data_IF_772339508638
#
_entry.id   IF_772339508638
#
_cell.length_a   1.000
_cell.length_b   1.000
_cell.length_c   1.000
_cell.angle_alpha   90.00
_cell.angle_beta   90.00
_cell.angle_gamma   90.00
#
_symmetry.space_group_name_H-M   'P 1'
#
loop_
_entity.id
_entity.type
_entity.pdbx_description
1 polymer ?
#
# COMPACT_ATOMS: atom_id res chain seq x y z
N UNK A 1 -68.83 -23.27 25.91
CA UNK A 1 -67.39 -22.82 25.97
C UNK A 1 -66.47 -23.14 26.73
N UNK A 2 -65.50 -24.02 26.49
CA UNK A 2 -64.32 -24.63 27.13
C UNK A 2 -63.53 -23.19 27.63
N UNK A 3 -62.71 -22.71 28.77
CA UNK A 3 -62.12 -22.08 29.32
C UNK A 3 -61.11 -22.50 28.64
N UNK A 4 -60.34 -21.63 28.31
CA UNK A 4 -58.53 -21.82 27.84
C UNK A 4 -57.80 -21.95 29.06
N UNK A 5 -57.43 -22.92 29.15
CA UNK A 5 -56.50 -23.06 30.55
C UNK A 5 -55.14 -21.68 30.64
N UNK A 6 -55.08 -21.69 31.48
CA UNK A 6 -53.36 -20.67 31.65
C UNK A 6 -52.60 -21.21 30.90
N UNK A 7 -51.87 -21.35 30.06
CA UNK A 7 -50.91 -21.25 29.07
C UNK A 7 -49.97 -20.64 29.80
N UNK A 8 -49.39 -22.57 30.01
CA UNK A 8 -47.45 -22.61 31.19
C UNK A 8 -46.66 -21.51 30.15
N UNK A 9 -46.77 -20.60 31.16
CA UNK A 9 -45.35 -19.80 31.43
C UNK A 9 -44.28 -20.73 31.63
N UNK A 10 -43.78 -21.67 30.57
CA UNK A 10 -42.34 -22.64 30.62
C UNK A 10 -41.28 -21.35 30.08
N UNK A 11 -40.69 -22.13 31.83
CA UNK A 11 -39.26 -21.56 32.38
C UNK A 11 -38.64 -20.77 30.85
N UNK A 12 -38.17 -21.07 29.73
CA UNK A 12 -38.14 -20.85 28.53
C UNK A 12 -38.38 -19.27 28.13
N UNK A 13 -40.07 -19.52 28.37
CA UNK A 13 -40.70 -17.64 27.95
C UNK A 13 -40.18 -17.06 29.29
N UNK A 14 -39.85 -17.79 30.53
CA UNK A 14 -39.96 -16.55 31.37
C UNK A 14 -38.23 -16.02 31.13
N UNK A 15 -37.42 -17.05 31.00
CA UNK A 15 -35.81 -16.42 30.17
C UNK A 15 -35.68 -15.58 29.01
N UNK A 16 -36.39 -16.06 28.29
CA UNK A 16 -36.82 -14.98 27.09
C UNK A 16 -37.54 -13.80 26.89
N UNK A 17 -38.21 -13.52 28.32
CA UNK A 17 -38.82 -12.26 28.34
C UNK A 17 -37.88 -11.60 29.05
N UNK A 18 -36.78 -12.19 30.41
CA UNK A 18 -35.69 -11.84 31.00
C UNK A 18 -34.54 -11.04 30.31
N UNK A 19 -34.63 -12.02 29.48
CA UNK A 19 -33.19 -11.10 27.88
C UNK A 19 -33.97 -9.78 27.23
N UNK A 20 -35.30 -10.03 26.66
CA UNK A 20 -35.59 -9.00 26.23
C UNK A 20 -35.74 -7.64 26.71
N UNK A 21 -36.09 -7.90 28.20
CA UNK A 21 -36.34 -6.76 29.16
C UNK A 21 -34.84 -6.48 29.50
N UNK A 22 -33.94 -7.29 29.12
CA UNK A 22 -32.15 -6.83 29.88
C UNK A 22 -31.90 -5.52 27.69
N UNK A 23 -32.06 -6.31 26.81
CA UNK A 23 -32.07 -5.84 25.82
C UNK A 23 -32.41 -4.34 25.70
N UNK A 24 -34.01 -4.47 26.19
CA UNK A 24 -34.33 -3.25 25.90
C UNK A 24 -33.90 -1.87 27.57
N UNK A 25 -33.46 -2.38 28.48
CA UNK A 25 -33.00 -1.58 29.26
C UNK A 25 -31.32 -0.84 28.75
N UNK A 26 -30.88 -2.25 28.21
CA UNK A 26 -29.62 -1.71 27.48
C UNK A 26 -29.49 -0.76 26.35
N UNK A 27 -30.52 -1.16 25.39
CA UNK A 27 -30.78 0.13 24.59
C UNK A 27 -31.60 1.34 25.11
N UNK A 28 -32.14 1.46 25.92
CA UNK A 28 -32.73 2.75 26.45
C UNK A 28 -31.23 3.14 26.92
N UNK A 29 -30.44 2.32 28.21
CA UNK A 29 -29.49 3.79 28.83
C UNK A 29 -28.51 3.74 27.24
N UNK A 30 -28.25 3.20 26.18
CA UNK A 30 -27.33 3.92 25.08
C UNK A 30 -27.56 4.43 24.84
N UNK A 31 -29.09 5.02 24.39
CA UNK A 31 -29.91 6.00 23.59
C UNK A 31 -29.95 7.00 24.28
N UNK A 32 -30.02 7.09 26.00
CA UNK A 32 -29.62 8.05 27.07
C UNK A 32 -28.46 8.60 26.56
N UNK A 33 -26.82 7.69 26.60
CA UNK A 33 -25.79 7.85 26.85
C UNK A 33 -25.72 9.38 25.24
N UNK A 34 -26.05 8.65 23.95
CA UNK A 34 -26.02 9.26 22.61
C UNK A 34 -26.47 10.42 23.15
N UNK A 35 -27.61 10.74 23.80
CA UNK A 35 -28.40 12.20 23.93
C UNK A 35 -27.02 12.59 24.73
N UNK A 36 -26.90 12.78 25.42
CA UNK A 36 -25.87 13.37 26.22
C UNK A 36 -24.46 13.45 25.43
N UNK A 37 -24.28 12.91 24.92
CA UNK A 37 -23.05 12.89 23.60
C UNK A 37 -23.39 13.87 22.36
N UNK A 38 -24.62 13.84 22.40
CA UNK A 38 -25.07 15.10 21.69
C UNK A 38 -25.25 16.41 22.39
N UNK A 39 -25.70 16.64 23.55
CA UNK A 39 -25.86 17.71 24.56
C UNK A 39 -24.34 18.45 24.66
N UNK A 40 -23.65 17.53 25.29
CA UNK A 40 -22.31 17.86 25.53
C UNK A 40 -21.57 18.41 24.36
N UNK A 41 -21.48 18.04 23.34
CA UNK A 41 -20.54 18.32 21.51
C UNK A 41 -21.46 19.26 21.34
N UNK A 42 -22.28 19.95 21.83
CA UNK A 42 -22.87 21.01 20.75
C UNK A 42 -22.45 22.55 21.74
N UNK A 43 -22.60 23.28 20.53
CA UNK A 43 -22.18 24.66 21.09
C UNK A 43 -23.04 25.37 22.41
N UNK A 44 -22.89 26.26 23.43
CA UNK A 44 -23.28 26.47 24.76
C UNK A 44 -24.72 27.46 24.25
N UNK A 45 -24.77 28.57 22.96
CA UNK A 45 -25.42 29.37 22.39
C UNK A 45 -26.89 28.25 21.74
N UNK A 46 -26.50 27.25 21.51
CA UNK A 46 -27.64 26.23 20.98
C UNK A 46 -28.09 25.86 21.88
N UNK A 47 -27.76 25.17 23.30
CA UNK A 47 -28.10 24.53 24.21
C UNK A 47 -29.44 24.88 24.81
N UNK A 48 -30.10 26.29 25.17
CA UNK A 48 -31.83 26.70 25.33
C UNK A 48 -32.52 26.67 23.98
N UNK A 49 -31.76 25.95 23.11
CA UNK A 49 -32.35 25.88 22.00
C UNK A 49 -33.09 24.05 21.66
N UNK A 50 -32.32 23.58 22.43
CA UNK A 50 -32.86 21.77 22.56
C UNK A 50 -32.96 21.56 23.91
N UNK A 51 -32.69 22.61 24.76
CA UNK A 51 -33.01 21.57 26.04
C UNK A 51 -34.37 20.77 26.37
N UNK A 52 -35.70 21.68 26.22
CA UNK A 52 -36.99 21.38 26.30
C UNK A 52 -37.66 20.03 25.03
N UNK A 53 -36.46 20.11 24.13
CA UNK A 53 -36.71 19.21 22.73
C UNK A 53 -36.69 17.59 23.01
N UNK A 54 -37.57 17.21 22.05
CA UNK A 54 -37.57 15.34 22.22
C UNK A 54 -36.51 15.37 21.39
N UNK A 55 -35.66 14.29 21.43
CA UNK A 55 -34.76 13.37 20.80
C UNK A 55 -34.47 13.51 19.24
N UNK A 56 -35.88 13.08 19.02
CA UNK A 56 -35.92 13.65 16.84
C UNK A 56 -35.89 15.00 16.97
N UNK A 57 -36.42 15.69 17.55
CA UNK A 57 -36.47 17.08 17.38
C UNK A 57 -35.37 18.05 17.69
N UNK A 58 -34.40 17.47 18.36
CA UNK A 58 -33.40 17.89 18.98
C UNK A 58 -32.13 17.83 17.41
N UNK A 59 -32.15 16.66 17.07
CA UNK A 59 -31.86 16.21 15.34
C UNK A 59 -31.93 17.22 14.34
N UNK A 60 -33.70 17.48 14.31
CA UNK A 60 -34.15 18.39 13.77
C UNK A 60 -33.51 20.14 13.61
N UNK A 61 -33.53 20.37 14.81
CA UNK A 61 -32.93 21.60 15.23
C UNK A 61 -31.42 22.13 14.69
N UNK A 62 -30.93 20.74 15.11
CA UNK A 62 -29.25 20.92 14.74
C UNK A 62 -29.10 20.42 13.21
N UNK A 63 -30.16 19.82 12.99
CA UNK A 63 -29.85 20.17 11.37
C UNK A 63 -29.80 21.08 10.54
N UNK A 64 -31.32 22.39 11.20
CA UNK A 64 -31.73 23.49 10.81
C UNK A 64 -30.59 24.74 10.96
N UNK A 65 -30.08 24.14 12.20
CA UNK A 65 -28.76 25.28 12.63
C UNK A 65 -27.44 24.95 11.76
N UNK A 66 -26.78 23.60 11.72
CA UNK A 66 -25.97 23.21 10.99
C UNK A 66 -25.72 22.77 9.71
N UNK A 67 -26.97 22.58 9.03
CA UNK A 67 -26.93 22.14 7.49
C UNK A 67 -25.81 23.21 7.02
N UNK A 68 -24.94 22.75 6.32
CA UNK A 68 -24.16 23.60 5.81
C UNK A 68 -24.72 24.57 4.41
N UNK A 69 -24.85 25.19 3.73
CA UNK A 69 -25.19 26.12 2.90
C UNK A 69 -24.15 25.06 1.53
N UNK A 70 -25.22 24.52 0.11
CA UNK A 70 -24.35 24.42 -1.07
C UNK A 70 -22.72 25.28 -1.09
N UNK A 71 -22.88 26.28 -1.10
CA UNK A 71 -22.08 27.27 -1.13
C UNK A 71 -20.62 27.14 -0.06
N UNK A 72 -20.80 26.87 1.11
CA UNK A 72 -20.55 26.48 1.98
C UNK A 72 -19.71 25.20 2.17
N UNK A 73 -20.32 24.40 1.32
CA UNK A 73 -19.76 22.84 1.41
C UNK A 73 -18.84 23.00 -0.13
N UNK A 74 -19.11 23.83 -1.01
CA UNK A 74 -18.56 24.18 -2.02
C UNK A 74 -16.89 24.52 -1.67
N UNK A 75 -16.98 25.39 -0.68
CA UNK A 75 -16.12 26.40 -0.70
C UNK A 75 -14.89 25.47 0.65
N UNK A 76 -15.67 24.50 1.13
CA UNK A 76 -15.37 23.84 2.30
C UNK A 76 -14.11 22.91 1.57
N UNK A 77 -14.74 22.36 0.22
CA UNK A 77 -14.47 21.27 -0.68
C UNK A 77 -13.33 21.87 -1.18
N UNK A 78 -12.76 22.77 -1.47
CA UNK A 78 -12.17 23.77 -2.48
C UNK A 78 -11.15 23.86 -1.65
N UNK A 79 -11.47 24.18 -0.55
CA UNK A 79 -10.48 24.76 0.66
C UNK A 79 -9.27 23.31 0.95
N UNK A 80 -10.16 22.43 0.68
CA UNK A 80 -9.41 21.22 1.66
C UNK A 80 -8.70 20.53 0.37
N UNK A 81 -9.31 20.74 -0.87
CA UNK A 81 -8.49 20.05 -2.38
C UNK A 81 -7.36 21.05 -2.36
N UNK A 82 -7.42 22.31 -2.46
CA UNK A 82 -5.96 23.34 -2.49
C UNK A 82 -5.04 23.20 -1.30
N UNK A 83 -5.68 23.04 0.38
CA UNK A 83 -4.77 22.64 0.76
C UNK A 83 -3.79 21.15 0.51
N UNK A 84 -4.07 20.51 -0.06
CA UNK A 84 -3.61 18.60 -0.22
C UNK A 84 -2.84 19.05 -1.25
N UNK A 85 -3.14 19.70 -2.39
CA UNK A 85 -2.03 20.11 -3.22
C UNK A 85 -1.08 20.89 -2.96
N UNK A 86 -1.56 22.32 -2.19
CA UNK A 86 -0.26 22.75 -1.86
C UNK A 86 0.85 22.41 -0.88
N UNK A 87 0.13 21.31 0.01
CA UNK A 87 0.84 20.09 1.09
C UNK A 87 1.40 19.27 -0.17
N UNK A 88 2.82 19.35 -0.52
CA UNK A 88 3.58 18.77 -1.20
C UNK A 88 3.79 17.26 -0.71
N UNK A 89 3.58 15.75 -1.47
CA UNK A 89 3.76 14.54 -0.45
C UNK A 89 5.78 14.75 -0.11
N UNK A 90 5.71 14.11 0.94
CA UNK A 90 7.16 14.04 2.15
C UNK A 90 7.21 12.84 1.80
N UNK A 91 8.75 12.62 1.87
CA UNK A 91 9.51 11.08 1.66
C UNK A 91 9.27 10.02 2.61
N UNK A 92 8.59 9.00 2.15
CA UNK A 92 7.83 7.87 3.06
C UNK A 92 6.82 9.12 3.39
N UNK A 93 5.41 8.41 3.38
CA UNK A 93 3.87 8.80 3.54
C UNK A 93 3.23 9.97 2.25
N UNK A 94 3.81 9.29 0.95
CA UNK A 94 3.33 9.37 -0.39
C UNK A 94 2.23 8.24 -0.70
N UNK A 95 1.58 7.65 -0.30
CA UNK A 95 0.72 6.79 0.00
C UNK A 95 -0.63 7.44 0.86
N UNK A 96 -0.38 8.06 1.99
CA UNK A 96 -1.13 8.42 3.03
C UNK A 96 -1.69 9.94 2.21
N UNK A 97 -0.55 10.76 1.33
CA UNK A 97 -0.83 11.99 0.65
C UNK A 97 -1.56 11.49 -0.56
N UNK A 98 -1.99 10.51 -1.27
CA UNK A 98 -2.79 10.04 -2.54
C UNK A 98 -3.54 10.02 -1.28
N UNK A 99 -3.79 8.89 -0.83
CA UNK A 99 -5.65 8.77 0.27
C UNK A 99 -6.40 9.93 0.03
N UNK A 100 -5.22 11.09 1.12
CA UNK A 100 -5.94 12.41 1.44
C UNK A 100 -6.08 13.17 -0.22
N UNK A 101 -5.18 12.94 -1.12
CA UNK A 101 -5.76 13.75 -2.21
C UNK A 101 -7.06 12.87 -2.91
N UNK A 102 -7.22 11.74 -3.22
CA UNK A 102 -8.10 11.09 -3.86
C UNK A 102 -9.58 11.19 -2.63
N UNK A 103 -9.35 11.28 -1.31
CA UNK A 103 -10.73 11.73 -0.72
C UNK A 103 -11.32 13.33 -1.16
N UNK A 104 -10.11 14.70 -1.30
CA UNK A 104 -10.30 15.85 -1.77
C UNK A 104 -10.71 15.79 -3.03
N UNK A 105 -10.44 14.82 -3.62
CA UNK A 105 -10.88 15.01 -5.01
C UNK A 105 -12.03 14.66 -5.42
N UNK A 106 -12.65 13.44 -4.51
CA UNK A 106 -14.01 12.86 -4.74
C UNK A 106 -14.71 13.64 -4.44
N UNK A 107 -14.49 14.79 -3.37
CA UNK A 107 -15.54 15.44 -2.58
C UNK A 107 -15.83 16.96 -3.32
N UNK A 108 -14.83 17.28 -4.29
CA UNK A 108 -14.97 18.18 -5.78
C UNK A 108 -15.86 17.73 -6.22
N UNK A 109 -16.11 16.60 -6.79
CA UNK A 109 -16.15 15.73 -8.05
C UNK A 109 -17.74 15.35 -7.35
N UNK A 110 -17.87 15.00 -6.17
CA UNK A 110 -19.62 14.25 -5.90
C UNK A 110 -20.04 16.06 -6.31
N UNK A 111 -19.40 17.19 -5.86
CA UNK A 111 -20.02 18.93 -6.25
C UNK A 111 -20.15 19.01 -7.45
N UNK A 112 -19.73 18.81 -8.98
CA UNK A 112 -19.60 19.20 -10.27
C UNK A 112 -18.83 20.68 -10.22
N UNK A 113 -17.89 20.92 -9.37
CA UNK A 113 -16.86 21.94 -9.48
C UNK A 113 -16.24 21.76 -10.51
N UNK A 114 -15.62 22.83 -10.77
CA UNK A 114 -15.43 23.20 -12.60
C UNK A 114 -13.91 22.63 -12.35
N UNK A 115 -13.12 22.39 -11.01
CA UNK A 115 -11.83 22.49 -10.46
C UNK A 115 -11.75 20.73 -10.80
N UNK A 116 -12.71 20.16 -10.66
CA UNK A 116 -13.20 18.33 -10.47
C UNK A 116 -12.43 17.60 -12.12
N UNK A 117 -12.52 18.55 -13.08
CA UNK A 117 -12.15 18.24 -14.30
C UNK A 117 -10.84 17.62 -14.61
N UNK A 118 -10.73 16.22 -15.26
CA UNK A 118 -9.86 15.36 -15.10
C UNK A 118 -8.77 15.86 -15.41
N UNK A 119 -8.49 17.20 -16.44
CA UNK A 119 -7.10 17.41 -16.85
C UNK A 119 -6.52 18.12 -15.99
N UNK A 120 -7.21 19.12 -15.19
CA UNK A 120 -7.29 19.90 -14.09
C UNK A 120 -6.48 19.16 -13.12
N UNK A 121 -7.14 18.02 -12.48
CA UNK A 121 -6.72 16.85 -11.56
C UNK A 121 -5.09 16.48 -11.89
N UNK A 122 -5.56 15.89 -12.98
CA UNK A 122 -3.92 15.01 -13.54
C UNK A 122 -2.76 16.04 -13.73
N UNK A 123 -3.03 17.58 -13.65
CA UNK A 123 -2.42 18.52 -13.89
C UNK A 123 -1.69 19.19 -12.28
N UNK A 124 -2.67 19.14 -11.75
CA UNK A 124 -2.52 19.16 -9.98
C UNK A 124 -1.84 17.63 -8.97
N UNK A 125 -2.01 16.75 -9.39
CA UNK A 125 -1.45 15.70 -8.74
C UNK A 125 -0.04 15.73 -9.75
N UNK A 126 0.45 15.71 -10.98
CA UNK A 126 1.53 15.75 -11.51
C UNK A 126 2.90 16.61 -10.86
N UNK A 127 1.97 18.48 -10.64
CA UNK A 127 2.72 19.38 -9.92
C UNK A 127 3.19 18.35 -8.71
N UNK A 128 2.13 18.46 -7.71
CA UNK A 128 2.69 18.10 -6.17
C UNK A 128 3.48 16.79 -6.27
N UNK A 129 3.23 15.81 -7.10
CA UNK A 129 4.42 14.72 -7.28
C UNK A 129 6.08 15.19 -7.45
N UNK A 130 5.93 16.06 -8.00
CA UNK A 130 7.11 16.63 -9.07
C UNK A 130 7.98 17.22 -7.89
N UNK A 131 7.60 17.85 -6.94
CA UNK A 131 8.80 17.67 -5.52
C UNK A 131 9.10 16.97 -4.97
N UNK A 132 8.96 15.30 -5.30
CA UNK A 132 9.24 13.77 -4.22
C UNK A 132 9.87 13.04 -5.44
N UNK A 133 9.18 12.86 -7.06
CA UNK A 133 10.03 12.26 -8.04
C UNK A 133 9.80 13.47 -9.64
N UNK A 134 10.58 14.17 -9.80
CA UNK A 134 10.74 15.00 -10.70
C UNK A 134 10.40 14.33 -12.01
N UNK A 135 11.05 13.00 -12.21
CA UNK A 135 11.45 12.28 -13.35
C UNK A 135 10.08 11.54 -14.01
N UNK A 136 8.87 11.12 -13.00
CA UNK A 136 8.03 10.80 -13.27
C UNK A 136 6.84 11.95 -13.60
N UNK A 137 6.72 12.88 -12.70
CA UNK A 137 5.88 14.14 -13.68
C UNK A 137 6.55 14.56 -14.89
N UNK A 138 7.60 14.76 -15.00
CA UNK A 138 8.42 14.61 -16.51
C UNK A 138 7.64 14.03 -17.50
N UNK A 139 8.25 13.16 -17.34
CA UNK A 139 7.74 12.23 -18.52
C UNK A 139 5.91 11.66 -18.46
N UNK A 140 5.05 11.81 -17.46
CA UNK A 140 3.74 11.90 -17.72
C UNK A 140 3.08 12.89 -17.80
N UNK A 141 4.15 14.40 -17.91
CA UNK A 141 3.08 15.60 -18.35
C UNK A 141 3.16 15.66 -19.97
N UNK A 142 3.82 14.61 -20.58
CA UNK A 142 3.60 14.67 -22.22
C UNK A 142 2.22 13.58 -22.32
N UNK A 143 2.02 12.83 -21.52
CA UNK A 143 1.35 12.06 -22.23
C UNK A 143 -0.41 12.14 -21.55
N UNK A 144 -0.45 13.34 -20.33
CA UNK A 144 -1.57 14.19 -19.76
C UNK A 144 -3.25 13.65 -20.90
N UNK A 145 -3.59 14.23 -22.00
CA UNK A 145 -4.19 14.19 -23.03
C UNK A 145 -4.60 12.71 -23.09
N UNK A 146 -3.70 11.93 -23.37
CA UNK A 146 -4.30 10.50 -23.60
C UNK A 146 -4.54 9.47 -22.63
N UNK A 147 -5.03 10.02 -21.29
CA UNK A 147 -5.47 9.17 -20.01
C UNK A 147 -5.99 10.01 -19.20
N UNK A 148 -6.38 8.99 -18.19
CA UNK A 148 -7.51 9.88 -16.90
C UNK A 148 -6.73 9.55 -16.06
N UNK A 149 -7.02 10.60 -15.35
CA UNK A 149 -6.98 10.75 -13.46
C UNK A 149 -6.88 9.34 -12.45
N UNK A 150 -7.82 8.57 -12.86
CA UNK A 150 -7.95 7.09 -12.47
C UNK A 150 -6.65 6.32 -12.70
N UNK A 151 -6.28 6.30 -14.27
CA UNK A 151 -5.40 5.50 -14.88
C UNK A 151 -3.91 6.05 -14.70
N UNK A 152 -3.48 7.46 -14.44
CA UNK A 152 -2.43 8.11 -14.13
C UNK A 152 -1.85 7.76 -12.86
N UNK A 153 -3.27 7.55 -11.20
CA UNK A 153 -3.26 7.00 -10.22
C UNK A 153 -2.43 5.54 -9.94
N UNK A 154 -3.31 4.66 -10.51
CA UNK A 154 -3.15 3.37 -10.62
C UNK A 154 -1.75 2.94 -11.29
N UNK A 155 -1.05 3.62 -12.31
CA UNK A 155 0.10 3.49 -12.94
C UNK A 155 1.15 4.23 -11.89
N UNK A 156 0.80 5.19 -11.40
CA UNK A 156 1.62 5.79 -10.11
C UNK A 156 1.88 4.90 -8.74
N UNK A 157 1.03 4.51 -8.48
CA UNK A 157 0.69 3.12 -7.14
C UNK A 157 1.87 1.67 -7.89
N UNK A 158 1.97 1.30 -9.14
CA UNK A 158 2.38 0.04 -9.63
C UNK A 158 3.92 1.10 -9.46
N UNK A 159 4.28 2.14 -10.38
CA UNK A 159 5.63 2.90 -10.06
C UNK A 159 5.58 2.57 -8.50
N UNK A 160 5.57 3.02 -7.55
CA UNK A 160 5.62 3.38 -6.11
C UNK A 160 6.36 1.78 -5.69
N UNK A 161 4.71 0.88 -6.00
CA UNK A 161 5.61 -0.61 -5.73
C UNK A 161 6.90 -1.69 -6.28
N UNK A 162 6.93 -0.97 -7.52
CA UNK A 162 8.05 -1.32 -8.49
C UNK A 162 9.45 -0.78 -8.19
N UNK A 163 9.28 0.64 -7.70
CA UNK A 163 10.56 1.28 -7.25
C UNK A 163 11.11 1.07 -5.80
N UNK A 164 10.08 0.29 -4.89
CA UNK A 164 10.44 0.13 -3.28
C UNK A 164 10.31 1.19 -2.52
N UNK A 165 9.66 2.09 -3.08
CA UNK A 165 9.24 3.84 -2.15
C UNK A 165 8.33 3.76 -1.95
N UNK A 166 7.00 2.37 -1.85
CA UNK A 166 6.21 1.95 -0.94
C UNK A 166 6.42 2.18 0.44
N UNK A 167 5.59 3.10 1.19
CA UNK A 167 5.86 3.05 2.56
C UNK A 167 5.34 1.49 2.87
N UNK A 168 5.98 1.30 3.80
CA UNK A 168 5.56 -0.34 4.21
C UNK A 168 4.10 -0.02 5.37
N UNK A 169 3.48 1.11 4.79
CA UNK A 169 2.03 1.39 5.41
C UNK A 169 1.07 -0.11 4.44
N UNK A 170 1.06 -1.11 5.83
CA UNK A 170 -0.09 -2.37 5.26
C UNK A 170 -1.26 -1.72 4.84
N UNK A 171 -1.24 -0.95 3.88
CA UNK A 171 -3.07 -0.76 3.25
C UNK A 171 -2.86 -1.71 2.54
N UNK A 172 -3.51 -2.94 3.32
CA UNK A 172 -4.70 -3.82 2.82
C UNK A 172 -5.49 -3.20 2.17
N UNK A 173 -5.55 -3.08 0.89
CA UNK A 173 -6.27 -2.68 -0.35
C UNK A 173 -7.70 -3.64 0.32
N UNK A 174 -8.59 -3.31 1.30
CA UNK A 174 -10.14 -3.59 1.45
C UNK A 174 -10.90 -3.28 0.93
N UNK A 175 -10.73 -3.68 -0.37
CA UNK A 175 -11.99 -4.03 -1.04
C UNK A 175 -12.65 -4.96 -0.61
N UNK A 176 -13.90 -4.27 0.35
CA UNK A 176 -14.78 -5.15 1.15
C UNK A 176 -15.73 -6.24 -0.22
N UNK A 177 -15.28 -7.28 -0.49
CA UNK A 177 -16.40 -8.52 -1.16
C UNK A 177 -16.92 -8.42 0.27
N UNK A 178 -18.47 -8.18 0.45
CA UNK A 178 -18.93 -8.33 1.53
C UNK A 178 -19.62 -9.66 1.10
N UNK A 179 -19.31 -10.49 2.56
CA UNK A 179 -19.14 -12.19 2.33
C UNK A 179 -19.32 -12.18 4.01
N UNK A 180 -20.91 -11.81 4.64
CA UNK A 180 -21.02 -11.88 5.84
C UNK A 180 -20.37 -13.73 6.36
N UNK A 181 -19.44 -14.06 7.44
CA UNK A 181 -20.00 -14.60 8.05
C UNK A 181 -19.20 -14.82 9.44
N UNK A 182 -19.85 -14.43 10.75
CA UNK A 182 -20.11 -14.60 12.44
C UNK A 182 -18.71 -13.90 12.95
N UNK A 183 -19.30 -13.36 13.55
CA UNK A 183 -19.25 -12.63 14.95
C UNK A 183 -19.52 -14.18 15.74
N UNK A 184 -18.18 -14.52 16.63
CA UNK A 184 -18.63 -14.84 18.23
C UNK A 184 -17.14 -14.09 18.76
N UNK A 185 -17.08 -14.08 20.29
CA UNK A 185 -15.98 -13.02 20.92
C UNK A 185 -15.86 -14.12 21.98
N UNK A 186 -14.23 -13.71 22.26
CA UNK A 186 -13.31 -13.63 23.34
C UNK A 186 -13.40 -14.99 24.17
N UNK A 187 -12.34 -15.87 24.64
CA UNK A 187 -11.89 -16.09 25.97
C UNK A 187 -10.34 -16.65 25.79
N UNK A 188 -9.38 -16.39 26.44
CA UNK A 188 -8.13 -15.78 26.98
C UNK A 188 -7.35 -17.38 27.33
N UNK A 189 -6.27 -17.14 26.49
CA UNK A 189 -4.86 -18.08 27.26
C UNK A 189 -4.09 -17.39 26.78
N UNK A 190 -2.66 -16.90 28.10
CA UNK A 190 -1.86 -16.14 27.85
C UNK A 190 -0.45 -16.32 26.50
N UNK A 191 -0.18 -14.90 26.29
CA UNK A 191 0.83 -14.65 25.39
C UNK A 191 2.58 -14.65 25.79
N UNK A 192 3.34 -16.08 24.94
CA UNK A 192 4.26 -16.20 25.05
C UNK A 192 5.06 -14.97 24.12
N UNK A 193 6.01 -14.44 25.45
CA UNK A 193 6.84 -13.58 24.93
C UNK A 193 8.07 -14.39 23.47
N UNK A 194 7.89 -13.55 22.38
CA UNK A 194 9.15 -13.41 21.40
C UNK A 194 9.25 -11.75 21.08
N UNK A 195 10.12 -11.28 21.90
CA UNK A 195 10.52 -9.53 22.11
C UNK A 195 10.72 -9.45 20.33
N UNK A 196 10.70 -7.82 20.29
CA UNK A 196 10.62 -7.14 19.01
C UNK A 196 12.37 -7.65 18.89
N UNK A 197 12.63 -7.43 17.49
CA UNK A 197 14.18 -7.11 16.71
C UNK A 197 13.32 -7.52 14.95
N UNK A 198 13.65 -6.52 14.40
CA UNK A 198 14.44 -4.76 14.05
C UNK A 198 14.17 -5.12 12.63
N UNK A 199 14.19 -3.80 11.99
CA UNK A 199 14.32 -3.34 10.68
C UNK A 199 15.18 -4.11 9.82
N UNK A 200 14.89 -4.10 8.42
CA UNK A 200 15.61 -4.28 7.56
C UNK A 200 16.79 -5.10 7.46
N UNK A 201 16.55 -6.41 6.49
CA UNK A 201 17.41 -7.08 5.69
C UNK A 201 16.72 -7.70 4.39
N UNK A 202 16.71 -6.86 3.10
CA UNK A 202 16.46 -7.10 2.01
C UNK A 202 17.02 -8.42 1.40
N UNK A 203 16.65 -9.85 1.18
CA UNK A 203 17.73 -10.89 1.68
C UNK A 203 18.65 -11.33 0.28
N UNK A 204 19.54 -10.55 1.21
CA UNK A 204 21.20 -11.48 0.31
C UNK A 204 20.92 -12.73 0.36
N UNK A 205 20.78 -13.32 -0.69
CA UNK A 205 21.33 -14.68 -1.11
C UNK A 205 22.93 -15.03 -0.33
N UNK A 206 22.95 -16.28 -0.02
CA UNK A 206 24.29 -16.78 0.62
C UNK A 206 25.26 -16.70 -0.69
N UNK A 207 24.81 -16.86 -1.82
CA UNK A 207 25.72 -16.66 -2.87
C UNK A 207 26.33 -15.08 -3.16
N UNK A 208 25.92 -14.23 -2.09
CA UNK A 208 26.46 -12.37 -2.08
C UNK A 208 25.52 -11.70 -3.21
N UNK A 209 24.48 -12.55 -3.90
CA UNK A 209 23.56 -11.01 -4.64
C UNK A 209 22.64 -10.79 -3.96
N UNK A 210 21.28 -10.04 -4.66
CA UNK A 210 20.14 -9.43 -4.00
C UNK A 210 18.76 -10.41 -5.03
N UNK A 211 18.92 -11.71 -4.73
CA UNK A 211 17.75 -11.96 -4.10
C UNK A 211 17.59 -13.39 -3.36
N UNK A 212 15.80 -13.79 -3.21
CA UNK A 212 16.29 -15.07 -2.06
C UNK A 212 16.77 -16.14 -2.84
N UNK A 213 16.96 -17.21 -1.69
CA UNK A 213 17.66 -18.10 -2.02
C UNK A 213 17.20 -19.47 -3.07
N UNK A 214 15.81 -19.37 -2.67
CA UNK A 214 15.06 -20.16 -4.02
C UNK A 214 14.96 -19.48 -5.45
N UNK A 215 15.59 -18.33 -5.72
CA UNK A 215 15.56 -17.91 -6.71
C UNK A 215 16.66 -18.10 -7.25
N UNK A 216 18.28 -18.74 -6.51
CA UNK A 216 19.88 -18.29 -7.01
C UNK A 216 19.42 -19.50 -7.94
N UNK A 217 20.27 -18.48 -9.48
CA UNK A 217 20.69 -19.62 -10.33
C UNK A 217 21.89 -20.02 -10.00
N UNK A 218 22.56 -19.58 -9.33
CA UNK A 218 24.09 -20.28 -8.88
C UNK A 218 23.95 -21.51 -8.10
N UNK A 219 22.47 -21.76 -7.29
CA UNK A 219 22.57 -22.89 -6.50
C UNK A 219 21.47 -23.84 -7.31
N UNK A 220 20.68 -23.32 -8.19
CA UNK A 220 19.89 -24.26 -9.02
C UNK A 220 19.50 -24.05 -10.27
N UNK A 221 20.34 -25.11 -10.80
CA UNK A 221 20.26 -25.40 -12.30
C UNK A 221 19.14 -25.50 -13.38
N UNK A 222 18.11 -25.65 -12.73
CA UNK A 222 16.50 -25.55 -13.46
C UNK A 222 16.29 -24.41 -13.63
N UNK A 223 16.52 -23.13 -12.88
CA UNK A 223 16.80 -21.75 -13.50
C UNK A 223 17.19 -21.02 -14.19
N UNK A 224 18.77 -21.48 -14.61
CA UNK A 224 19.11 -20.80 -15.18
C UNK A 224 18.83 -20.57 -16.80
N UNK A 225 18.75 -19.09 -17.06
CA UNK A 225 18.68 -18.91 -18.57
C UNK A 225 19.65 -19.24 -19.18
N UNK A 226 19.35 -19.57 -20.52
CA UNK A 226 20.02 -20.26 -21.74
C UNK A 226 21.21 -19.36 -22.10
N UNK A 227 21.35 -18.19 -21.74
CA UNK A 227 23.08 -17.59 -21.55
C UNK A 227 23.50 -17.17 -20.31
N UNK A 228 23.09 -17.78 -19.20
CA UNK A 228 23.73 -18.16 -17.89
C UNK A 228 25.62 -18.57 -17.88
N UNK A 229 25.82 -17.83 -16.99
CA UNK A 229 27.87 -17.93 -17.11
C UNK A 229 27.83 -17.95 -15.56
N UNK A 230 28.81 -18.78 -14.92
CA UNK A 230 29.11 -19.18 -13.80
C UNK A 230 29.41 -17.99 -13.26
N UNK A 231 29.24 -17.35 -12.18
CA UNK A 231 30.21 -16.51 -11.05
C UNK A 231 30.98 -17.11 -10.09
N UNK A 232 32.22 -17.12 -11.13
CA UNK A 232 33.10 -17.52 -9.65
C UNK A 232 33.34 -17.32 -8.14
N UNK A 233 33.27 -15.75 -8.24
CA UNK A 233 32.77 -15.22 -6.95
C UNK A 233 31.52 -15.69 -6.16
N UNK A 234 30.90 -15.79 -6.76
CA UNK A 234 29.50 -16.24 -6.31
C UNK A 234 29.74 -18.08 -5.97
N UNK A 235 30.20 -18.61 -6.26
CA UNK A 235 30.47 -19.83 -5.87
C UNK A 235 31.74 -20.00 -4.84
N UNK A 236 32.41 -19.37 -5.37
CA UNK A 236 33.44 -19.09 -3.50
C UNK A 236 32.72 -18.88 -2.37
N UNK A 237 32.07 -18.26 -2.75
CA UNK A 237 31.16 -17.85 -1.19
C UNK A 237 30.18 -18.86 -0.63
N UNK A 238 29.54 -19.40 -1.73
CA UNK A 238 28.65 -20.88 -1.67
C UNK A 238 29.36 -22.02 -0.92
N UNK A 239 30.70 -22.35 -1.37
CA UNK A 239 31.42 -23.21 -0.91
C UNK A 239 32.03 -22.78 0.80
N UNK A 240 32.75 -21.22 0.62
CA UNK A 240 32.55 -21.25 2.14
C UNK A 240 31.44 -20.94 3.41
N UNK A 241 30.03 -21.17 2.52
CA UNK A 241 29.30 -20.85 3.48
C UNK A 241 29.08 -22.53 3.61
N UNK A 242 28.77 -23.27 2.52
CA UNK A 242 28.53 -24.87 2.38
C UNK A 242 29.68 -25.41 3.66
N UNK A 243 30.83 -25.20 4.26
CA UNK A 243 31.54 -25.23 5.08
C UNK A 243 31.54 -24.81 6.35
N UNK A 244 30.60 -24.20 6.69
CA UNK A 244 29.42 -24.18 7.95
C UNK A 244 28.83 -24.99 8.63
N UNK A 245 28.11 -25.40 9.77
CA UNK A 245 27.89 -26.44 10.64
C UNK A 245 25.90 -26.21 9.95
N UNK A 246 26.02 -25.16 9.84
CA UNK A 246 24.36 -24.77 9.82
C UNK A 246 23.58 -26.03 9.18
N UNK A 247 21.92 -26.11 9.43
CA UNK A 247 21.08 -26.68 8.62
C UNK A 247 20.79 -25.83 7.37
N UNK A 248 21.41 -24.82 6.95
CA UNK A 248 21.00 -24.30 5.56
C UNK A 248 22.72 -24.18 4.73
N UNK A 249 23.90 -24.44 5.67
CA UNK A 249 25.15 -25.07 5.17
C UNK A 249 25.30 -26.04 4.70
N UNK A 250 24.61 -27.21 5.33
CA UNK A 250 24.37 -28.65 5.14
C UNK A 250 23.27 -29.08 3.71
N UNK A 251 21.74 -28.33 3.69
CA UNK A 251 21.60 -27.81 2.29
C UNK A 251 22.38 -27.35 1.13
N UNK A 252 22.82 -26.40 1.61
CA UNK A 252 23.46 -25.80 0.32
C UNK A 252 24.84 -26.92 0.13
N UNK A 253 25.74 -27.29 0.58
CA UNK A 253 26.54 -28.34 0.58
C UNK A 253 25.82 -29.40 0.11
N UNK A 254 24.64 -30.10 0.20
CA UNK A 254 23.98 -31.08 -0.77
C UNK A 254 23.75 -31.09 -1.78
N UNK A 255 23.35 -28.93 -2.53
CA UNK A 255 23.07 -29.05 -3.51
C UNK A 255 24.33 -28.97 -4.55
N UNK A 256 25.37 -28.27 -4.30
CA UNK A 256 26.64 -27.87 -4.29
C UNK A 256 26.50 -29.63 -5.21
N UNK A 257 27.17 -30.55 -4.09
CA UNK A 257 27.60 -32.11 -4.79
C UNK A 257 26.73 -32.44 -5.52
N UNK A 258 25.35 -32.34 -5.53
CA UNK A 258 24.44 -33.10 -6.49
C UNK A 258 24.53 -32.61 -8.41
N UNK A 259 24.52 -30.90 -7.96
CA UNK A 259 24.50 -30.40 -8.84
C UNK A 259 26.30 -30.35 -9.85
N UNK A 260 26.86 -29.75 -8.79
CA UNK A 260 28.49 -29.47 -9.41
C UNK A 260 29.85 -30.79 -9.84
N UNK A 261 28.82 -32.08 -9.32
CA UNK A 261 29.44 -33.48 -9.52
C UNK A 261 29.88 -33.83 -11.19
N UNK A 262 29.56 -32.91 -12.19
CA UNK A 262 30.14 -33.19 -13.43
C UNK A 262 30.87 -32.45 -13.50
N UNK A 263 31.90 -32.43 -14.49
CA UNK A 263 33.03 -31.54 -14.59
C UNK A 263 32.92 -31.11 -15.54
N UNK A 264 32.43 -29.13 -14.56
CA UNK A 264 32.71 -28.09 -15.75
C UNK A 264 33.62 -26.79 -14.67
N UNK A 265 34.67 -27.56 -14.66
CA UNK A 265 35.45 -26.67 -13.88
C UNK A 265 36.59 -25.94 -15.10
N UNK A 266 36.48 -25.25 -16.05
CA UNK A 266 37.42 -24.31 -16.21
C UNK A 266 37.85 -22.77 -15.64
N UNK A 267 38.66 -22.46 -15.00
CA UNK A 267 38.79 -21.47 -14.14
C UNK A 267 39.52 -20.05 -15.24
N UNK A 268 38.74 -19.21 -15.80
CA UNK A 268 39.95 -18.45 -16.70
C UNK A 268 40.80 -17.37 -15.74
N UNK A 269 41.38 -17.60 -15.89
CA UNK A 269 42.88 -16.83 -15.20
C UNK A 269 42.58 -15.12 -15.65
N UNK A 270 42.64 -14.19 -14.70
CA UNK A 270 42.54 -12.84 -15.02
C UNK A 270 43.73 -12.51 -14.96
N UNK A 271 44.42 -12.67 -16.38
CA UNK A 271 45.56 -11.74 -16.97
C UNK A 271 45.34 -10.43 -16.63
N UNK A 272 46.07 -9.85 -15.77
CA UNK A 272 46.40 -8.67 -16.06
C UNK A 272 46.97 -8.15 -17.37
N UNK A 273 46.41 -7.44 -18.15
CA UNK A 273 47.40 -6.69 -19.25
C UNK A 273 47.54 -5.72 -18.87
N UNK A 274 49.40 -5.59 -19.18
CA UNK A 274 49.65 -4.63 -18.97
C UNK A 274 49.50 -3.56 -20.41
N UNK A 275 48.97 -2.45 -20.55
CA UNK A 275 49.46 -1.64 -21.43
C UNK A 275 50.30 -1.45 -22.39
N UNK A 276 50.58 -1.85 -23.15
CA UNK A 276 51.74 -1.41 -24.66
C UNK A 276 51.33 -1.26 -25.45
N UNK A 277 50.95 -0.45 -25.77
CA UNK A 277 50.58 0.07 -27.27
C UNK A 277 51.81 -0.06 -28.35
N UNK A 278 51.15 -0.76 -29.53
CA UNK A 278 52.06 -0.38 -30.37
C UNK A 278 51.17 -0.79 -31.84
N UNK A 279 51.25 0.51 -32.46
CA UNK A 279 50.20 0.63 -33.39
C UNK A 279 50.47 -0.37 -34.77
N UNK A 280 49.40 -0.67 -35.41
CA UNK A 280 49.10 -0.86 -36.96
C UNK A 280 47.47 -1.32 -37.60
N UNK A 281 46.74 -0.67 -37.78
CA UNK A 281 45.13 -0.42 -37.61
C UNK A 281 45.36 -0.83 -39.46
N UNK A 282 45.47 -1.94 -39.90
CA UNK A 282 44.78 -2.29 -41.01
C UNK A 282 43.07 -2.96 -41.77
N UNK A 283 42.25 -1.89 -40.79
CA UNK A 283 41.10 -2.08 -41.54
C UNK A 283 40.29 -1.54 -42.34
N UNK A 284 39.91 -2.39 -43.63
CA UNK A 284 38.69 -1.21 -44.29
C UNK A 284 37.83 -1.04 -44.10
N UNK A 285 37.33 0.00 -43.96
CA UNK A 285 36.20 0.43 -44.18
C UNK A 285 35.62 0.54 -45.23
N UNK A 286 34.65 -0.18 -45.23
CA UNK A 286 33.35 -0.25 -46.59
C UNK A 286 32.19 0.71 -45.52
N UNK A 287 32.13 1.49 -46.99
CA UNK A 287 31.15 2.53 -47.07
C UNK A 287 31.03 3.30 -46.02
N UNK A 288 31.89 4.51 -46.09
CA UNK A 288 32.17 5.96 -45.62
C UNK A 288 32.26 6.75 -46.96
N UNK A 289 31.06 7.36 -47.74
CA UNK A 289 31.07 8.39 -48.51
C UNK A 289 31.61 9.79 -48.02
N UNK A 290 32.46 9.95 -47.81
CA UNK A 290 33.13 11.32 -47.25
C UNK A 290 33.84 11.91 -49.00
N UNK A 291 32.85 13.09 -49.29
CA UNK A 291 33.11 13.57 -50.32
C UNK A 291 34.49 14.43 -50.24
N UNK A 292 35.39 14.31 -50.99
CA UNK A 292 36.63 14.72 -51.21
C UNK A 292 36.55 16.21 -51.76
N UNK A 293 36.83 17.23 -50.98
CA UNK A 293 36.99 18.74 -51.61
C UNK A 293 38.54 19.21 -50.36
N UNK A 294 39.57 19.79 -51.83
CA UNK A 294 41.02 19.81 -51.53
C UNK A 294 42.02 18.70 -51.68
N UNK A 295 43.11 18.70 -52.38
CA UNK A 295 43.73 19.86 -52.81
C UNK A 295 44.36 19.67 -54.41
#
# INVERSE_FOLDING_TARGET
MKPMRPAELTETNFRAHQLDLQDYKDTRNNIAKVEEAIKSSIAIHIQPLIEEKRRFEILKVLKEQYEPTEDEMEEKALRQYKAVIKRSPRKGKINAWIEDFDHAYLAIKRLNMSESQDKHVQKDFLRSIEAVDPLYSRLHYSNIRNTTYRNLLSDFRTYLANSGRDDDSAVAHNFATFNGQGDKPADAEKPQDAGKKGEGSSPYCVCGLRHRMEKCWQLYPDLRPPNWKLNSKAMKKLKDFAAGSSTQAQMVRSIIEKNWKQGDERPQEYHVMALSFSASLDIPLKNCFIIDTGS
#
